data_IF_220727469765
#
_entry.id   IF_220727469765
#
_cell.length_a   1.000
_cell.length_b   1.000
_cell.length_c   1.000
_cell.angle_alpha   90.00
_cell.angle_beta   90.00
_cell.angle_gamma   90.00
#
_symmetry.space_group_name_H-M   'P 1'
#
loop_
_entity.id
_entity.type
_entity.pdbx_description
1 polymer ?
#
# COMPACT_ATOMS: atom_id res chain seq x y z
N UNK A 1 4.45 -10.07 5.36
CA UNK A 1 5.42 -10.87 4.22
C UNK A 1 5.83 -10.68 3.94
N UNK A 2 7.28 -11.00 3.77
CA UNK A 2 8.12 -10.80 2.39
C UNK A 2 8.63 -12.08 1.28
N UNK A 3 8.82 -12.56 0.26
CA UNK A 3 8.93 -13.21 -0.47
C UNK A 3 9.87 -13.09 -1.64
N UNK A 4 10.63 -14.10 -2.37
CA UNK A 4 11.34 -13.83 -3.15
C UNK A 4 10.28 -14.42 -4.45
N UNK A 5 10.21 -13.35 -5.56
CA UNK A 5 9.97 -13.67 -6.93
C UNK A 5 10.79 -14.68 -7.86
N UNK A 6 10.60 -15.42 -8.45
CA UNK A 6 11.50 -15.96 -9.48
C UNK A 6 12.90 -15.64 -10.13
N UNK A 7 12.13 -14.48 -10.81
CA UNK A 7 12.67 -13.22 -11.02
C UNK A 7 13.79 -12.25 -10.38
N UNK A 8 13.55 -13.05 -9.34
CA UNK A 8 14.74 -12.07 -8.27
C UNK A 8 14.47 -10.47 -7.46
N UNK A 9 13.39 -10.55 -7.37
CA UNK A 9 12.57 -8.48 -7.07
C UNK A 9 12.22 -9.85 -5.51
N UNK A 10 12.16 -9.04 -4.72
CA UNK A 10 11.36 -9.25 -3.60
C UNK A 10 9.84 -8.77 -3.60
N UNK A 11 8.74 -9.31 -3.49
CA UNK A 11 7.68 -8.66 -3.25
C UNK A 11 7.49 -8.44 -1.35
N UNK A 12 7.23 -7.43 -1.31
CA UNK A 12 6.94 -6.77 0.21
C UNK A 12 5.53 -6.94 0.42
N UNK A 13 5.15 -7.13 1.75
CA UNK A 13 4.10 -6.88 2.02
C UNK A 13 4.34 -6.57 3.93
N UNK A 14 4.68 -5.27 3.55
CA UNK A 14 4.62 -4.48 5.02
C UNK A 14 4.05 -3.48 5.24
N UNK A 15 3.10 -2.87 4.36
CA UNK A 15 1.87 -1.68 4.95
C UNK A 15 0.47 -2.38 3.93
N UNK A 16 -0.06 -1.51 4.64
CA UNK A 16 -1.70 -1.86 3.36
C UNK A 16 -1.77 -1.11 2.18
N UNK A 17 -2.44 -0.92 1.50
CA UNK A 17 -2.93 -0.22 0.33
C UNK A 17 -1.88 -0.44 -1.10
N UNK A 18 -0.57 -1.25 -0.51
CA UNK A 18 -0.16 -1.61 -1.79
C UNK A 18 -0.65 -1.81 -2.98
N UNK A 19 -0.24 -1.19 -4.43
CA UNK A 19 -0.63 -1.31 -5.33
C UNK A 19 -0.77 -2.57 -6.51
N UNK A 20 0.43 -3.19 -5.71
CA UNK A 20 0.16 -4.85 -6.15
C UNK A 20 0.20 -5.81 -5.39
N UNK A 21 -1.54 -5.55 -4.62
CA UNK A 21 -1.52 -6.65 -3.69
C UNK A 21 -2.81 -6.64 -3.90
N UNK A 22 -3.84 -7.68 -3.78
CA UNK A 22 -5.36 -7.42 -3.69
C UNK A 22 -5.70 -8.81 -2.46
N UNK A 23 -7.14 -9.00 -2.67
CA UNK A 23 -7.43 -10.02 -1.92
C UNK A 23 -8.26 -10.88 -3.02
N UNK A 24 -8.57 -12.15 -3.15
CA UNK A 24 -8.86 -13.07 -4.04
C UNK A 24 -10.29 -13.69 -3.76
N UNK A 25 -11.38 -13.61 -3.66
CA UNK A 25 -12.27 -13.84 -3.06
C UNK A 25 -13.43 -15.09 -4.87
N UNK A 26 -13.56 -16.42 -4.11
CA UNK A 26 -13.92 -16.91 -5.51
C UNK A 26 -15.16 -16.19 -5.34
N UNK A 27 -15.94 -16.68 -6.55
CA UNK A 27 -17.17 -16.31 -6.49
C UNK A 27 -18.28 -17.22 -5.99
N UNK A 28 -18.07 -18.26 -6.00
CA UNK A 28 -18.71 -19.33 -4.71
C UNK A 28 -18.90 -18.71 -3.39
N UNK A 29 -18.70 -17.74 -3.19
CA UNK A 29 -17.93 -17.11 -1.87
C UNK A 29 -18.70 -15.72 -1.34
N UNK A 30 -18.64 -15.13 -3.06
CA UNK A 30 -18.90 -13.86 -3.38
C UNK A 30 -20.02 -13.18 -2.50
N UNK A 31 -20.97 -13.62 -2.41
CA UNK A 31 -22.61 -13.21 -1.65
C UNK A 31 -22.14 -13.41 -0.13
N UNK A 32 -21.70 -14.29 0.49
CA UNK A 32 -21.47 -14.94 1.65
C UNK A 32 -20.13 -13.83 2.29
N UNK A 33 -19.07 -13.78 1.69
CA UNK A 33 -18.38 -12.83 2.40
C UNK A 33 -19.33 -11.56 2.13
N UNK A 34 -20.05 -10.96 1.48
CA UNK A 34 -20.66 -9.29 1.42
C UNK A 34 -21.80 -9.25 2.31
N UNK A 35 -22.45 -10.61 2.66
CA UNK A 35 -23.19 -10.88 3.94
C UNK A 35 -22.64 -10.74 5.51
N UNK A 36 -21.62 -11.49 5.21
CA UNK A 36 -20.69 -11.86 6.22
C UNK A 36 -19.90 -10.51 6.69
N UNK A 37 -19.60 -9.65 5.58
CA UNK A 37 -19.17 -8.43 6.05
C UNK A 37 -19.74 -7.20 6.66
N UNK A 38 -20.92 -7.51 6.21
CA UNK A 38 -22.31 -6.27 6.37
C UNK A 38 -22.15 -6.82 7.94
N UNK A 39 -23.05 -7.86 7.95
CA UNK A 39 -23.64 -8.11 9.51
C UNK A 39 -22.81 -7.65 10.49
N UNK A 40 -21.79 -8.03 10.15
CA UNK A 40 -20.28 -7.76 11.30
C UNK A 40 -19.54 -6.83 11.64
N UNK A 41 -19.99 -5.36 10.54
CA UNK A 41 -19.50 -4.53 10.51
C UNK A 41 -18.41 -4.36 10.12
N UNK A 42 -17.65 -5.33 9.58
CA UNK A 42 -16.20 -5.08 9.17
C UNK A 42 -16.25 -6.18 8.57
N UNK A 43 -14.66 -6.13 7.86
CA UNK A 43 -14.52 -7.14 6.50
C UNK A 43 -13.98 -8.21 6.51
N UNK A 44 -14.82 -9.48 6.18
CA UNK A 44 -14.89 -10.59 6.81
C UNK A 44 -13.54 -11.50 5.73
N UNK A 45 -12.33 -11.62 6.46
CA UNK A 45 -11.28 -12.05 5.54
C UNK A 45 -11.13 -13.60 5.84
N UNK A 46 -11.67 -14.80 5.99
CA UNK A 46 -12.29 -15.98 5.80
C UNK A 46 -12.49 -16.28 4.47
N UNK A 47 -13.12 -15.82 3.72
CA UNK A 47 -13.11 -15.79 2.37
C UNK A 47 -12.08 -15.62 1.38
N UNK A 48 -11.16 -14.67 1.88
CA UNK A 48 -9.92 -13.73 1.27
C UNK A 48 -9.30 -14.80 1.17
N UNK A 49 -8.45 -14.73 0.01
CA UNK A 49 -6.76 -15.01 -0.07
C UNK A 49 -6.13 -14.27 -0.18
N UNK A 50 -5.14 -13.97 -0.23
CA UNK A 50 -3.27 -12.87 -0.63
C UNK A 50 -3.37 -13.45 -2.18
N UNK A 51 -3.08 -12.02 -2.92
CA UNK A 51 -2.43 -12.12 -4.48
C UNK A 51 -1.57 -10.95 -4.34
N UNK A 52 -0.85 -11.01 -5.19
CA UNK A 52 0.12 -10.56 -4.79
C UNK A 52 0.97 -10.33 -6.59
N UNK A 53 1.68 -9.30 -6.74
CA UNK A 53 1.98 -9.08 -7.96
C UNK A 53 3.45 -8.47 -8.36
N UNK A 54 4.20 -9.15 -8.79
CA UNK A 54 5.60 -8.96 -8.98
C UNK A 54 5.92 -7.88 -9.72
N UNK A 55 6.41 -6.54 -9.29
CA UNK A 55 5.92 -5.95 -10.28
C UNK A 55 7.42 -5.54 -11.25
N UNK A 56 8.59 -6.52 -10.97
CA UNK A 56 9.12 -6.56 -11.87
C UNK A 56 9.05 -7.18 -13.54
N UNK A 57 8.47 -8.55 -13.00
CA UNK A 57 8.04 -9.64 -14.32
C UNK A 57 6.67 -10.27 -14.31
N UNK A 58 5.69 -9.28 -13.70
CA UNK A 58 4.08 -9.18 -13.74
C UNK A 58 3.55 -10.57 -13.12
N UNK A 59 4.76 -11.78 -12.78
CA UNK A 59 3.88 -12.73 -12.23
C UNK A 59 2.92 -12.91 -11.06
N UNK A 60 1.71 -13.60 -11.23
CA UNK A 60 1.06 -13.52 -9.55
C UNK A 60 0.64 -14.28 -8.67
N UNK A 61 1.25 -14.28 -7.30
CA UNK A 61 1.23 -15.18 -6.41
C UNK A 61 -0.14 -15.01 -5.78
N UNK A 62 -0.56 -16.56 -5.88
CA UNK A 62 -2.11 -16.31 -4.98
C UNK A 62 -1.78 -17.52 -3.96
N UNK A 63 -2.52 -16.80 -2.92
CA UNK A 63 -2.67 -18.35 -2.16
C UNK A 63 -3.50 -19.48 -2.20
N UNK A 64 -2.92 -20.67 -1.75
CA UNK A 64 -4.13 -21.72 -2.25
C UNK A 64 -5.06 -21.32 -0.55
N UNK A 65 -6.02 -22.97 -0.98
CA UNK A 65 -6.67 -22.56 0.22
C UNK A 65 -6.54 -23.42 1.49
N UNK A 66 -5.00 -23.66 1.64
CA UNK A 66 -4.10 -24.39 2.47
C UNK A 66 -3.35 -23.17 2.62
N UNK A 67 -3.42 -21.63 2.58
CA UNK A 67 -2.61 -20.47 2.37
C UNK A 67 -0.97 -20.91 1.92
N UNK A 68 -0.39 -22.11 0.78
CA UNK A 68 0.71 -21.98 0.47
C UNK A 68 0.53 -20.96 -0.55
N UNK A 69 1.57 -19.99 -1.09
CA UNK A 69 1.55 -19.48 -2.52
C UNK A 69 2.05 -20.01 -3.45
N UNK A 70 1.08 -19.96 -4.81
CA UNK A 70 1.26 -20.65 -5.92
C UNK A 70 1.57 -19.78 -6.86
N UNK A 71 2.38 -19.41 -7.75
CA UNK A 71 2.76 -18.79 -8.88
C UNK A 71 2.02 -19.03 -10.44
N UNK A 72 1.55 -17.73 -10.89
CA UNK A 72 1.50 -17.85 -12.14
C UNK A 72 1.67 -17.37 -13.35
N UNK A 73 2.45 -17.66 -14.26
CA UNK A 73 3.55 -16.84 -15.21
C UNK A 73 2.30 -15.78 -16.24
N UNK A 74 2.69 -14.48 -16.27
CA UNK A 74 1.85 -13.98 -17.38
C UNK A 74 2.60 -14.48 -19.07
N UNK A 75 1.53 -14.42 -19.97
CA UNK A 75 1.99 -15.14 -21.32
C UNK A 75 2.38 -14.00 -22.15
N UNK A 76 1.94 -12.80 -21.76
CA UNK A 76 2.71 -11.47 -22.11
C UNK A 76 3.36 -10.83 -22.22
N UNK A 77 4.35 -10.56 -22.81
CA UNK A 77 5.42 -9.44 -22.33
C UNK A 77 5.27 -8.23 -21.67
N UNK A 78 5.65 -7.71 -20.86
CA UNK A 78 5.40 -6.11 -20.48
C UNK A 78 4.99 -6.89 -18.69
N UNK A 79 5.04 -6.30 -17.78
CA UNK A 79 4.16 -5.91 -16.75
C UNK A 79 2.51 -5.43 -16.55
N UNK A 80 1.72 -5.30 -16.61
CA UNK A 80 0.51 -5.05 -17.08
C UNK A 80 0.24 -4.84 -15.21
N UNK A 81 -0.46 -3.48 -14.88
CA UNK A 81 -0.85 -3.70 -13.51
C UNK A 81 -2.38 -4.44 -12.96
N UNK A 82 -2.34 -5.75 -13.07
CA UNK A 82 -4.01 -5.82 -12.96
C UNK A 82 -4.48 -6.01 -11.26
N UNK A 83 -3.70 -5.98 -10.68
CA UNK A 83 -4.01 -5.77 -9.27
C UNK A 83 -4.02 -4.22 -8.80
N UNK A 84 -4.07 -3.34 -9.29
CA UNK A 84 -3.87 -1.74 -9.34
C UNK A 84 -5.21 -1.58 -8.91
N UNK A 85 -5.51 -0.08 -8.24
CA UNK A 85 -6.99 0.09 -8.26
C UNK A 85 -8.01 0.13 -9.55
N UNK A 86 -9.06 -0.19 -9.81
CA UNK A 86 -10.13 0.20 -11.00
C UNK A 86 -10.19 1.79 -10.75
N UNK A 87 -9.60 2.39 -9.90
CA UNK A 87 -9.98 4.15 -10.04
C UNK A 87 -8.82 4.29 -10.59
N UNK A 88 -7.97 3.59 -10.51
CA UNK A 88 -6.39 4.19 -11.55
C UNK A 88 -5.74 5.53 -10.70
N UNK A 89 -5.83 6.25 -11.69
CA UNK A 89 -4.95 7.42 -10.65
C UNK A 89 -5.98 7.81 -10.18
N UNK A 90 -7.20 7.92 -9.82
CA UNK A 90 -7.92 9.16 -9.02
C UNK A 90 -7.89 8.09 -7.84
N UNK A 91 -7.59 6.70 -7.21
CA UNK A 91 -7.32 6.15 -6.27
C UNK A 91 -6.95 7.26 -5.13
N UNK A 92 -7.20 7.22 -4.34
CA UNK A 92 -6.87 8.13 -3.05
C UNK A 92 -6.06 7.38 -1.93
N UNK A 93 -4.64 7.72 -2.00
CA UNK A 93 -3.52 7.00 -1.32
C UNK A 93 -3.17 7.91 -0.31
N UNK A 94 -2.70 6.72 0.66
CA UNK A 94 -2.45 7.15 1.95
C UNK A 94 -1.25 8.09 1.89
N UNK A 95 -0.71 9.73 2.74
CA UNK A 95 0.30 9.93 2.86
C UNK A 95 0.96 9.70 4.33
N UNK A 96 2.24 9.24 4.75
CA UNK A 96 2.48 8.59 5.59
C UNK A 96 4.44 9.16 5.54
N UNK A 97 4.15 10.57 6.85
CA UNK A 97 5.93 10.78 6.77
C UNK A 97 6.10 10.22 8.24
N UNK A 98 7.40 9.32 8.85
CA UNK A 98 7.63 9.17 9.86
C UNK A 98 9.41 9.61 9.90
N UNK A 99 9.29 10.04 11.08
CA UNK A 99 11.31 10.57 11.23
C UNK A 99 11.88 9.76 12.64
N UNK A 100 13.10 9.98 13.04
CA UNK A 100 13.35 8.91 14.03
C UNK A 100 14.79 9.57 14.11
N UNK A 101 15.07 10.14 15.21
CA UNK A 101 16.02 11.00 15.85
C UNK A 101 17.19 9.60 16.31
N UNK A 102 17.05 8.43 15.90
CA UNK A 102 18.06 7.18 16.28
C UNK A 102 17.52 6.05 14.98
N UNK A 103 17.96 6.43 13.96
CA UNK A 103 17.83 5.31 12.54
C UNK A 103 18.76 4.58 13.09
N UNK A 104 19.16 3.36 12.62
CA UNK A 104 19.58 1.80 12.70
C UNK A 104 21.03 2.47 11.52
N UNK A 105 21.92 2.02 11.94
CA UNK A 105 23.43 2.08 10.98
C UNK A 105 22.85 2.06 9.87
N UNK A 106 23.49 3.27 8.95
CA UNK A 106 23.13 2.87 7.59
C UNK A 106 21.24 3.01 7.06
N UNK A 107 20.62 3.69 7.84
CA UNK A 107 19.41 4.15 7.16
C UNK A 107 19.39 5.31 7.51
N UNK A 108 18.43 5.65 6.34
CA UNK A 108 18.19 7.71 6.77
C UNK A 108 16.72 7.53 8.17
N UNK A 109 17.01 9.01 8.66
CA UNK A 109 16.16 9.49 9.40
C UNK A 109 15.14 9.16 9.00
N UNK A 110 14.28 10.22 8.22
CA UNK A 110 13.12 10.19 8.06
C UNK A 110 12.91 9.74 6.23
N UNK A 111 11.84 9.01 6.51
CA UNK A 111 10.56 8.69 5.42
C UNK A 111 9.53 9.26 5.03
N UNK A 112 8.83 9.27 3.59
CA UNK A 112 8.47 10.56 3.31
C UNK A 112 7.50 9.00 2.12
N UNK A 113 6.42 8.88 2.57
CA UNK A 113 5.78 7.38 1.15
C UNK A 113 4.05 7.96 0.78
N UNK A 114 4.02 7.83 -0.57
CA UNK A 114 2.42 7.82 -0.94
C UNK A 114 2.52 7.40 -1.72
N UNK A 115 1.76 6.02 -1.99
CA UNK A 115 1.42 4.85 -3.49
C UNK A 115 0.63 5.28 -3.83
N UNK A 116 0.36 6.56 -4.49
CA UNK A 116 -0.59 7.05 -5.43
C UNK A 116 0.04 7.98 -6.71
N UNK A 117 -1.00 8.24 -6.99
CA UNK A 117 -1.08 9.41 -8.48
C UNK A 117 -0.34 10.83 -7.85
N UNK A 118 0.44 11.35 -8.50
CA UNK A 118 1.66 12.25 -7.90
C UNK A 118 2.01 11.61 -6.10
N UNK A 119 2.59 10.57 -6.06
CA UNK A 119 2.57 10.27 -4.66
C UNK A 119 4.05 10.58 -5.06
N UNK A 120 5.17 9.84 -4.16
CA UNK A 120 6.58 10.12 -3.31
C UNK A 120 7.21 8.66 -2.86
N UNK A 121 8.33 8.85 -2.66
CA UNK A 121 8.81 7.41 -1.95
C UNK A 121 10.19 8.03 -1.74
N UNK A 122 10.10 8.56 -0.82
CA UNK A 122 12.03 9.97 -0.69
C UNK A 122 12.50 9.19 0.79
N UNK A 123 13.30 9.77 1.04
CA UNK A 123 14.24 9.71 2.09
C UNK A 123 14.80 11.17 2.58
N UNK A 124 14.59 11.09 3.98
CA UNK A 124 15.76 12.96 4.21
C UNK A 124 16.31 12.64 5.51
N UNK A 125 17.78 13.49 4.91
CA UNK A 125 18.48 13.29 6.32
C UNK A 125 18.36 14.31 7.85
N UNK A 126 17.22 15.50 7.25
CA UNK A 126 17.17 16.48 8.20
C UNK A 126 15.45 16.93 8.61
N UNK A 127 15.04 16.77 9.52
CA UNK A 127 13.89 16.97 9.91
C UNK A 127 12.71 17.84 9.51
N UNK A 128 13.55 18.97 8.92
CA UNK A 128 12.89 20.41 7.99
C UNK A 128 12.67 20.01 6.89
N UNK A 129 13.85 19.08 6.13
CA UNK A 129 13.41 18.97 4.77
C UNK A 129 12.07 18.03 4.21
N UNK A 130 12.23 17.11 5.58
CA UNK A 130 10.68 15.99 5.24
C UNK A 130 9.35 16.84 5.84
N UNK A 131 10.05 17.24 6.90
CA UNK A 131 8.26 18.51 7.86
C UNK A 131 7.65 19.38 6.21
N UNK A 132 8.92 19.91 5.33
CA UNK A 132 8.68 20.71 4.47
C UNK A 132 7.76 19.98 3.12
N UNK A 133 8.42 19.19 2.65
CA UNK A 133 8.22 17.89 1.51
C UNK A 133 6.57 17.52 2.34
N UNK A 134 6.51 16.61 3.25
CA UNK A 134 5.42 16.22 3.62
C UNK A 134 4.06 17.68 3.62
N UNK A 135 4.22 18.63 4.47
CA UNK A 135 3.03 19.53 4.13
C UNK A 135 2.85 20.11 2.43
N UNK A 136 4.34 20.32 1.84
CA UNK A 136 3.91 20.16 0.22
C UNK A 136 3.32 19.54 -0.25
N UNK A 137 3.16 18.19 -0.17
CA UNK A 137 3.04 17.15 -0.89
C UNK A 137 1.61 16.65 -0.40
N UNK A 138 0.94 17.61 0.95
CA UNK A 138 -0.12 17.30 1.99
C UNK A 138 -1.17 17.94 1.29
N UNK A 139 -0.72 19.35 0.91
CA UNK A 139 -1.74 20.38 0.44
C UNK A 139 -1.91 20.17 -0.75
N UNK A 140 -0.74 19.76 -1.99
CA UNK A 140 -1.07 19.17 -3.39
C UNK A 140 -2.11 18.07 -3.53
N UNK A 141 -1.95 17.04 -2.95
CA UNK A 141 -2.73 15.78 -3.23
C UNK A 141 -4.06 16.07 -2.45
N UNK A 142 -4.49 16.91 -1.04
CA UNK A 142 -5.52 17.08 -0.80
C UNK A 142 -6.49 18.47 -2.02
N UNK A 143 -5.66 19.50 -2.48
CA UNK A 143 -6.06 20.14 -3.30
C UNK A 143 -6.66 19.27 -4.88
N UNK A 144 -5.90 18.29 -4.98
CA UNK A 144 -6.82 17.29 -6.19
C UNK A 144 -7.28 16.25 -5.64
N UNK A 145 -7.95 16.22 -4.28
CA UNK A 145 -8.81 15.35 -3.59
C UNK A 145 -8.34 13.72 -4.23
N UNK A 146 -7.07 13.35 -4.06
CA UNK A 146 -5.97 12.22 -4.24
C UNK A 146 -6.00 11.52 -2.68
N UNK A 147 -6.01 12.49 -1.58
CA UNK A 147 -5.51 11.66 -0.33
C UNK A 147 -7.00 11.18 0.18
N UNK A 148 -6.52 10.20 1.16
CA UNK A 148 -7.27 9.22 1.90
C UNK A 148 -6.76 9.38 2.91
N UNK A 149 -5.91 9.43 3.58
CA UNK A 149 -5.26 9.87 4.96
C UNK A 149 -3.63 10.21 4.82
N UNK A 150 -3.55 11.00 5.83
CA UNK A 150 -1.94 11.73 5.86
C UNK A 150 -2.02 11.71 7.45
N UNK A 151 -0.51 11.28 7.78
CA UNK A 151 0.37 10.97 8.73
C UNK A 151 1.33 11.26 8.98
N UNK A 152 1.87 12.26 9.77
CA UNK A 152 3.59 12.91 10.13
C UNK A 152 3.54 12.15 11.67
N UNK A 153 4.77 11.98 11.67
CA UNK A 153 5.36 11.05 13.04
C UNK A 153 6.66 11.47 13.28
N UNK A 154 7.09 12.15 14.45
CA UNK A 154 8.17 12.71 15.11
C UNK A 154 8.68 11.58 16.32
N UNK A 155 9.60 10.83 16.68
CA UNK A 155 10.02 9.72 17.61
C UNK A 155 8.88 9.02 17.73
N UNK A 156 8.45 8.75 17.06
CA UNK A 156 7.00 7.73 17.62
C UNK A 156 5.75 9.17 17.65
N UNK A 157 5.80 10.19 18.05
CA UNK A 157 5.04 11.16 18.40
C UNK A 157 3.91 11.70 17.09
N UNK A 158 3.03 11.56 17.29
CA UNK A 158 2.18 12.21 15.71
C UNK A 158 2.48 13.83 16.22
N UNK A 159 2.36 14.46 15.17
CA UNK A 159 3.24 16.06 14.94
C UNK A 159 1.17 16.49 13.70
N UNK A 160 1.20 15.69 12.75
CA UNK A 160 0.06 15.50 12.14
C UNK A 160 -0.88 14.57 12.09
N UNK A 161 -2.20 14.44 11.76
CA UNK A 161 -2.84 13.63 11.36
C UNK A 161 -4.36 14.20 10.75
N UNK A 162 -4.61 13.74 9.56
CA UNK A 162 -5.95 13.86 8.68
C UNK A 162 -6.25 12.49 8.27
N UNK A 163 -7.38 12.97 8.12
CA UNK A 163 -8.56 12.12 7.19
C UNK A 163 -9.63 12.48 6.23
N UNK A 164 -9.73 11.77 5.09
CA UNK A 164 -10.74 12.40 3.91
C UNK A 164 -12.08 12.68 4.92
N UNK A 165 -12.47 12.24 6.18
CA UNK A 165 -14.02 12.29 6.93
C UNK A 165 -14.13 13.52 7.46
N UNK A 166 -12.26 14.31 8.06
CA UNK A 166 -12.70 15.64 8.97
C UNK A 166 -12.69 16.70 8.13
N UNK A 167 -13.89 17.53 7.65
CA UNK A 167 -14.63 18.42 7.00
C UNK A 167 -14.63 19.09 8.60
#
# INVERSE_FOLDING_TARGET
MNFACICGAVIYDQTDFLANKAYLIADQDWEDFAEASHSRGYVDRSYARACYQCPSCGRLHVDDNARQLIAFAPETTGTQPVLRSIKGDLWKAPLIGAWTSKPFAGQPNGDLYCDGAEGAAESYDTWEALEQAYFALFFRLKGFGLLRSALLRKDGKQVHTWHDGDR
#
